data_IF_896511328873
#
_entry.id   IF_896511328873
#
_cell.length_a   1.000
_cell.length_b   1.000
_cell.length_c   1.000
_cell.angle_alpha   90.00
_cell.angle_beta   90.00
_cell.angle_gamma   90.00
#
_symmetry.space_group_name_H-M   'P 1'
#
loop_
_entity.id
_entity.type
_entity.pdbx_description
1 polymer ?
#
# COMPACT_ATOMS: atom_id res chain seq x y z
N UNK A 1 25.52 -31.42 -6.12
CA UNK A 1 26.16 -29.65 -5.60
C UNK A 1 26.22 -28.93 -6.89
N UNK A 2 25.60 -28.06 -6.41
CA UNK A 2 25.44 -26.64 -8.01
C UNK A 2 26.71 -25.95 -7.84
N UNK A 3 28.02 -26.63 -8.33
CA UNK A 3 29.47 -26.12 -8.68
C UNK A 3 29.07 -24.29 -9.13
N UNK A 4 27.96 -23.97 -9.62
CA UNK A 4 28.24 -22.36 -9.95
C UNK A 4 27.13 -21.46 -8.97
N UNK A 5 26.68 -22.45 -8.53
CA UNK A 5 25.42 -21.61 -7.23
C UNK A 5 26.40 -20.54 -6.40
N UNK A 6 25.94 -19.17 -6.49
CA UNK A 6 26.11 -18.05 -5.88
C UNK A 6 24.74 -17.89 -4.79
N UNK A 7 25.32 -17.83 -3.11
CA UNK A 7 24.13 -17.18 -2.46
C UNK A 7 23.55 -16.09 -2.80
N UNK A 8 22.43 -15.95 -2.81
CA UNK A 8 21.46 -15.17 -3.13
C UNK A 8 22.33 -13.82 -1.67
N UNK A 9 22.28 -12.44 -2.53
CA UNK A 9 22.78 -11.52 -1.80
C UNK A 9 21.89 -10.90 -1.16
N UNK A 10 21.91 -10.73 0.23
CA UNK A 10 20.76 -10.39 1.28
C UNK A 10 22.00 -8.85 2.01
N UNK A 11 20.67 -8.05 1.74
CA UNK A 11 21.59 -6.36 2.39
C UNK A 11 21.40 -6.91 4.32
N UNK A 12 22.92 -5.96 4.49
CA UNK A 12 22.71 -5.82 5.85
C UNK A 12 21.54 -5.41 6.77
N UNK A 13 20.51 -4.54 6.06
CA UNK A 13 19.02 -4.31 6.71
C UNK A 13 18.14 -4.81 6.36
N UNK A 14 18.06 -6.06 5.02
CA UNK A 14 17.15 -7.02 5.69
C UNK A 14 17.39 -7.92 6.40
N UNK A 15 18.55 -8.26 7.06
CA UNK A 15 19.61 -9.29 7.86
C UNK A 15 18.93 -8.71 9.41
N UNK A 16 18.78 -7.15 9.59
CA UNK A 16 18.46 -6.68 10.79
C UNK A 16 17.34 -6.88 11.06
N UNK A 17 16.57 -6.35 10.12
CA UNK A 17 15.21 -6.56 9.99
C UNK A 17 14.46 -7.73 10.43
N UNK A 18 14.40 -8.91 9.82
CA UNK A 18 14.57 -9.91 10.23
C UNK A 18 15.23 -10.47 12.30
N UNK A 19 15.94 -10.31 12.22
CA UNK A 19 16.59 -10.61 13.52
C UNK A 19 15.46 -9.80 14.44
N UNK A 20 15.49 -8.33 13.68
CA UNK A 20 14.91 -7.65 14.98
C UNK A 20 13.21 -8.56 14.88
N UNK A 21 12.27 -8.65 13.97
CA UNK A 21 11.13 -9.65 14.19
C UNK A 21 11.17 -10.75 14.73
N UNK A 22 12.01 -11.57 14.24
CA UNK A 22 12.49 -12.98 15.66
C UNK A 22 12.66 -12.60 17.24
N UNK A 23 13.54 -11.31 17.52
CA UNK A 23 13.50 -10.84 18.48
C UNK A 23 12.26 -10.55 19.27
N UNK A 24 11.09 -9.77 18.38
CA UNK A 24 10.10 -9.74 19.28
C UNK A 24 8.62 -9.67 17.98
N UNK A 25 8.62 -10.96 18.50
CA UNK A 25 7.08 -11.40 16.71
C UNK A 25 6.10 -10.73 17.56
N UNK A 26 5.90 -9.68 18.59
CA UNK A 26 4.81 -9.23 18.71
C UNK A 26 4.54 -7.80 17.86
N UNK A 27 5.61 -7.54 16.90
CA UNK A 27 5.75 -6.75 15.82
C UNK A 27 5.05 -6.47 14.91
N UNK A 28 4.52 -8.13 14.36
CA UNK A 28 3.83 -8.08 12.96
C UNK A 28 2.29 -7.74 13.63
N UNK A 29 1.91 -7.79 15.12
CA UNK A 29 0.82 -7.95 15.43
C UNK A 29 0.16 -6.22 15.53
N UNK A 30 1.23 -5.83 15.91
CA UNK A 30 1.42 -4.50 15.64
C UNK A 30 1.47 -3.86 14.68
N UNK A 31 1.78 -4.27 13.57
CA UNK A 31 1.75 -3.94 12.00
C UNK A 31 0.55 -3.30 11.92
N UNK A 32 -0.30 -4.69 12.09
CA UNK A 32 -1.35 -5.22 11.39
C UNK A 32 -2.30 -4.55 12.23
N UNK A 33 -2.62 -4.05 13.13
CA UNK A 33 -3.60 -3.32 14.13
C UNK A 33 -3.02 -1.68 13.78
N UNK A 34 -2.19 -1.32 13.66
CA UNK A 34 -1.70 0.04 12.94
C UNK A 34 -2.09 0.47 11.72
N UNK A 35 -2.25 -0.62 11.24
CA UNK A 35 -2.34 -0.65 9.64
C UNK A 35 -3.92 -0.67 9.38
N UNK A 36 -4.81 -1.23 10.32
CA UNK A 36 -6.27 -1.52 10.23
C UNK A 36 -6.88 0.00 10.84
N UNK A 37 -6.22 0.83 11.98
CA UNK A 37 -6.64 2.00 12.20
C UNK A 37 -6.74 3.04 11.16
N UNK A 38 -6.13 3.13 10.04
CA UNK A 38 -5.96 4.29 9.03
C UNK A 38 -6.07 3.75 8.06
N UNK A 39 -5.48 2.16 7.88
CA UNK A 39 -5.37 1.97 5.91
C UNK A 39 -6.64 1.00 5.36
N UNK A 40 -6.49 0.33 6.63
CA UNK A 40 -7.46 -0.95 6.14
C UNK A 40 -9.35 -0.33 6.32
N UNK A 41 -9.96 0.05 5.23
CA UNK A 41 -11.00 0.57 4.80
C UNK A 41 -11.96 -0.48 4.03
N UNK A 42 -12.83 -1.03 4.91
CA UNK A 42 -13.74 -1.06 4.20
C UNK A 42 -14.43 -0.59 3.43
N UNK A 43 -14.54 -0.60 1.80
CA UNK A 43 -14.68 0.02 0.88
C UNK A 43 -16.48 -0.79 0.27
N UNK A 44 -17.35 -0.41 0.57
CA UNK A 44 -18.76 -0.80 -0.43
C UNK A 44 -18.31 -0.47 -1.55
N UNK A 45 -18.57 -1.67 -2.84
CA UNK A 45 -18.35 -1.87 -4.18
C UNK A 45 -19.18 -1.32 -4.69
N UNK A 46 -20.53 -1.10 -3.85
CA UNK A 46 -22.04 -0.76 -4.77
C UNK A 46 -21.56 0.83 -4.77
N UNK A 47 -21.63 1.17 -3.71
CA UNK A 47 -21.42 2.98 -3.15
C UNK A 47 -20.30 3.03 -4.80
N UNK A 48 -19.15 2.78 -4.90
CA UNK A 48 -18.26 3.04 -5.56
C UNK A 48 -18.81 3.26 -6.87
N UNK A 49 -19.18 2.27 -7.25
CA UNK A 49 -20.16 1.97 -8.82
C UNK A 49 -20.69 3.15 -8.78
N UNK A 50 -21.79 3.44 -7.63
CA UNK A 50 -23.05 4.37 -8.04
C UNK A 50 -21.97 5.98 -8.18
N UNK A 51 -20.74 6.10 -7.37
CA UNK A 51 -20.35 7.32 -7.51
C UNK A 51 -19.46 7.42 -8.38
N UNK A 52 -18.75 6.05 -9.34
CA UNK A 52 -18.55 6.54 -10.56
C UNK A 52 -19.54 6.85 -11.96
N UNK A 53 -20.71 6.31 -11.85
CA UNK A 53 -21.92 6.54 -12.32
C UNK A 53 -22.41 7.81 -12.39
N UNK A 54 -22.30 8.77 -11.19
CA UNK A 54 -22.44 10.06 -11.10
C UNK A 54 -21.48 10.77 -11.43
N UNK A 55 -20.00 10.43 -11.43
CA UNK A 55 -18.93 11.45 -12.42
C UNK A 55 -19.70 12.55 -13.10
N UNK A 56 -19.40 13.91 -12.71
CA UNK A 56 -19.31 14.78 -13.61
C UNK A 56 -18.39 15.13 -14.70
N UNK A 57 -18.04 15.33 -15.79
CA UNK A 57 -17.24 15.54 -16.23
C UNK A 57 -16.40 16.96 -16.38
N UNK A 58 -15.81 17.08 -15.18
CA UNK A 58 -14.52 18.60 -15.02
C UNK A 58 -13.84 18.87 -16.34
N UNK A 59 -13.99 20.48 -16.20
CA UNK A 59 -12.69 21.24 -17.76
C UNK A 59 -11.57 20.70 -16.58
N UNK A 60 -10.22 20.74 -17.81
CA UNK A 60 -9.05 20.56 -17.91
C UNK A 60 -8.45 22.06 -16.71
N UNK A 61 -9.32 22.65 -16.79
CA UNK A 61 -8.76 23.90 -15.50
C UNK A 61 -10.02 24.47 -15.06
N UNK A 62 -10.44 24.41 -13.87
CA UNK A 62 -11.68 24.60 -13.00
C UNK A 62 -12.09 25.92 -13.22
N UNK A 63 -10.68 27.15 -13.00
CA UNK A 63 -10.88 28.47 -12.86
C UNK A 63 -11.21 29.12 -14.46
N UNK A 64 -11.00 28.40 -15.77
CA UNK A 64 -11.24 28.43 -16.75
C UNK A 64 -12.41 29.70 -16.93
N UNK A 65 -12.32 30.75 -17.22
CA UNK A 65 -14.19 31.59 -17.78
C UNK A 65 -14.00 30.61 -19.06
N UNK A 66 -15.25 30.50 -19.44
CA UNK A 66 -15.90 29.73 -21.01
C UNK A 66 -15.42 30.97 -22.00
N UNK A 67 -14.72 30.56 -22.49
CA UNK A 67 -14.11 31.40 -24.04
C UNK A 67 -15.51 31.28 -24.44
N UNK A 68 -16.33 32.83 -24.97
CA UNK A 68 -17.05 33.20 -25.91
C UNK A 68 -16.51 32.66 -27.43
#
# INVERSE_FOLDING_TARGET
MNLFYRPKYESEVTQFIKELKAKNPAIEEGQRQGRSLLWDKAVDRDAWREFRAAQVAQQPYVYQSQAE
#
